data_IF_064942787234
#
_entry.id   IF_064942787234
#
_cell.length_a   1.000
_cell.length_b   1.000
_cell.length_c   1.000
_cell.angle_alpha   90.00
_cell.angle_beta   90.00
_cell.angle_gamma   90.00
#
_symmetry.space_group_name_H-M   'P 1'
#
loop_
_entity.id
_entity.type
_entity.pdbx_description
1 polymer ?
#
# COMPACT_ATOMS: atom_id res chain seq x y z
N UNK A 1 39.67 19.59 56.47
CA UNK A 1 38.17 19.32 56.90
C UNK A 1 37.29 19.68 55.79
N UNK A 2 36.66 18.88 54.92
CA UNK A 2 35.94 18.90 53.85
C UNK A 2 34.34 19.83 54.08
N UNK A 3 34.59 20.58 53.85
CA UNK A 3 33.25 21.70 54.29
C UNK A 3 32.35 20.48 52.97
N UNK A 4 31.24 19.74 53.66
CA UNK A 4 30.26 19.06 52.76
C UNK A 4 29.32 19.86 52.88
N UNK A 5 28.43 20.49 52.05
CA UNK A 5 26.99 21.13 51.39
C UNK A 5 26.21 20.92 51.95
N UNK A 6 25.23 21.00 52.21
CA UNK A 6 23.69 20.90 52.82
C UNK A 6 22.91 20.24 51.97
N UNK A 7 23.15 20.58 50.53
CA UNK A 7 22.26 19.71 50.03
C UNK A 7 22.89 18.74 48.49
N UNK A 8 22.28 17.11 49.19
CA UNK A 8 22.81 16.34 48.10
C UNK A 8 22.19 16.19 46.70
N UNK A 9 21.27 17.41 46.43
CA UNK A 9 20.40 17.20 45.58
C UNK A 9 20.91 18.98 44.69
N UNK A 10 22.09 19.16 44.89
CA UNK A 10 21.79 20.92 44.25
C UNK A 10 21.53 21.03 43.33
N UNK A 11 21.07 20.37 42.07
CA UNK A 11 20.39 20.65 40.91
C UNK A 11 18.94 20.95 41.43
N UNK A 12 17.81 20.20 41.93
CA UNK A 12 16.67 19.99 42.71
C UNK A 12 16.67 21.97 43.46
N UNK A 13 17.64 21.82 44.12
CA UNK A 13 18.52 23.41 44.92
C UNK A 13 17.92 24.25 44.24
N UNK A 14 18.92 24.01 43.07
CA UNK A 14 19.04 25.60 41.93
C UNK A 14 18.13 25.36 41.45
N UNK A 15 17.08 24.66 40.61
CA UNK A 15 15.96 24.56 39.82
C UNK A 15 14.58 25.38 40.50
N UNK A 16 14.58 25.09 42.47
CA UNK A 16 13.54 25.50 42.92
C UNK A 16 13.91 26.71 43.40
N UNK A 17 15.47 27.36 43.26
CA UNK A 17 15.79 28.54 44.20
C UNK A 17 15.31 28.36 45.76
N UNK A 18 16.22 27.32 46.30
CA UNK A 18 15.70 27.08 47.40
C UNK A 18 16.35 25.95 48.25
N UNK A 19 16.36 25.52 49.24
CA UNK A 19 16.90 24.52 49.71
C UNK A 19 15.68 23.50 50.25
N UNK A 20 15.50 22.28 49.39
CA UNK A 20 14.33 21.23 49.63
C UNK A 20 14.33 20.20 50.60
N UNK A 21 15.73 19.95 51.11
CA UNK A 21 16.26 19.19 52.48
C UNK A 21 15.92 19.60 53.31
N UNK A 22 15.17 20.08 54.49
CA UNK A 22 15.17 20.64 55.79
C UNK A 22 15.11 19.55 57.02
N UNK A 23 15.02 18.32 56.41
CA UNK A 23 14.52 17.22 57.42
C UNK A 23 15.21 15.85 57.89
N UNK A 24 16.25 16.10 57.70
CA UNK A 24 17.82 15.32 57.85
C UNK A 24 19.05 15.66 58.55
N UNK A 25 19.43 15.60 59.80
CA UNK A 25 20.45 15.49 60.30
C UNK A 25 21.78 15.27 59.92
N UNK A 26 21.71 15.88 58.74
CA UNK A 26 23.33 16.19 58.18
C UNK A 26 23.99 17.75 58.02
N UNK A 27 23.47 18.77 59.12
CA UNK A 27 23.83 20.20 59.06
C UNK A 27 24.96 20.50 60.14
N UNK A 28 26.00 19.70 59.56
CA UNK A 28 27.36 19.90 60.23
C UNK A 28 27.52 21.52 60.33
N UNK A 29 26.89 21.78 61.29
CA UNK A 29 27.10 23.77 61.53
C UNK A 29 25.64 24.45 61.23
N UNK A 30 25.68 25.56 62.13
CA UNK A 30 24.00 26.07 62.10
C UNK A 30 23.87 26.30 61.02
N UNK A 31 24.33 26.96 59.70
CA UNK A 31 23.63 27.45 58.74
C UNK A 31 23.70 26.83 57.27
N UNK A 32 22.77 26.83 56.64
CA UNK A 32 22.77 26.38 55.02
C UNK A 32 23.90 27.10 54.24
N UNK A 33 25.13 26.94 53.49
CA UNK A 33 25.50 27.84 53.05
C UNK A 33 25.23 28.12 51.59
N UNK A 34 23.79 27.33 51.46
CA UNK A 34 23.87 27.33 50.04
C UNK A 34 22.26 28.76 49.95
N UNK A 35 21.60 28.84 51.16
CA UNK A 35 20.95 29.67 51.50
C UNK A 35 21.27 31.25 51.67
N UNK A 36 22.51 31.29 52.05
CA UNK A 36 23.41 32.74 52.28
C UNK A 36 23.55 32.50 50.66
N UNK A 37 24.50 31.90 50.02
CA UNK A 37 24.64 32.34 48.58
C UNK A 37 23.32 32.85 47.90
N UNK A 38 22.40 32.22 48.11
CA UNK A 38 20.78 32.65 47.53
C UNK A 38 20.61 33.97 47.96
N UNK A 39 21.00 34.49 49.08
CA UNK A 39 20.67 35.81 49.46
C UNK A 39 21.56 37.23 49.36
N UNK A 40 22.49 36.27 48.39
CA UNK A 40 23.70 36.70 48.16
C UNK A 40 23.48 37.25 46.36
N UNK A 41 22.38 36.59 45.88
CA UNK A 41 22.18 36.22 44.27
C UNK A 41 23.07 35.17 43.49
N UNK A 42 23.93 34.24 44.18
CA UNK A 42 24.96 33.83 43.95
C UNK A 42 23.92 31.87 44.14
N UNK A 43 23.47 31.96 42.56
CA UNK A 43 22.50 30.30 42.49
C UNK A 43 23.49 29.35 41.79
N UNK A 44 24.14 28.26 42.12
CA UNK A 44 25.32 27.45 41.34
C UNK A 44 25.02 26.77 40.36
N UNK A 45 23.70 27.31 39.73
CA UNK A 45 23.58 26.66 38.24
C UNK A 45 23.10 27.51 37.57
N UNK A 46 22.26 28.64 37.92
CA UNK A 46 21.91 29.90 36.94
C UNK A 46 22.26 29.93 35.59
N UNK A 47 23.48 30.09 35.32
CA UNK A 47 24.23 30.54 34.35
C UNK A 47 24.17 28.47 33.89
N UNK A 48 24.40 28.04 34.09
CA UNK A 48 24.22 26.05 34.07
C UNK A 48 22.89 25.98 33.17
N UNK A 49 21.47 26.24 34.01
CA UNK A 49 20.06 26.30 33.37
C UNK A 49 19.93 26.95 32.39
N UNK A 50 20.34 28.30 32.48
CA UNK A 50 19.84 28.72 31.41
C UNK A 50 20.55 28.23 30.43
N UNK A 51 22.08 27.99 30.04
CA UNK A 51 22.64 27.38 28.83
C UNK A 51 21.78 25.97 28.89
N UNK A 52 21.52 24.89 29.68
CA UNK A 52 20.82 24.02 29.35
C UNK A 52 19.43 24.10 28.59
N UNK A 53 18.62 25.22 29.00
CA UNK A 53 17.49 25.60 28.41
C UNK A 53 17.81 26.19 27.46
N UNK A 54 19.43 26.76 26.91
CA UNK A 54 19.21 27.21 25.16
C UNK A 54 19.58 26.28 24.84
N UNK A 55 20.29 25.36 24.86
CA UNK A 55 20.51 24.01 24.24
C UNK A 55 19.56 23.43 24.16
N UNK A 56 18.37 22.95 25.05
CA UNK A 56 17.55 22.42 24.66
C UNK A 56 16.35 23.02 23.57
N UNK A 57 16.43 24.48 23.79
CA UNK A 57 15.21 24.91 22.93
C UNK A 57 16.05 25.14 20.99
N UNK A 58 17.58 25.18 21.30
CA UNK A 58 18.45 24.79 19.63
C UNK A 58 17.88 23.22 19.41
N UNK A 59 18.21 22.26 20.69
CA UNK A 59 17.47 20.82 19.87
C UNK A 59 15.90 20.51 19.77
N UNK A 60 15.50 21.70 20.18
CA UNK A 60 13.68 21.43 19.99
C UNK A 60 13.94 22.21 18.63
N UNK A 61 14.65 23.31 17.78
CA UNK A 61 14.34 23.68 16.57
C UNK A 61 14.89 22.69 15.90
N UNK A 62 16.04 22.53 15.97
CA UNK A 62 16.97 21.48 14.81
C UNK A 62 15.76 20.01 14.91
N UNK A 63 15.54 19.37 15.42
CA UNK A 63 14.47 17.97 15.34
C UNK A 63 13.12 18.62 14.97
N UNK A 64 12.70 19.91 14.97
CA UNK A 64 11.21 20.34 14.07
C UNK A 64 11.79 20.14 12.82
N UNK A 65 12.91 21.32 12.18
CA UNK A 65 13.67 21.45 11.21
C UNK A 65 13.45 19.47 10.26
N UNK A 66 14.52 19.02 11.16
CA UNK A 66 14.50 17.79 10.31
C UNK A 66 13.27 17.10 10.33
N UNK A 67 12.73 16.96 11.07
CA UNK A 67 11.22 16.71 10.98
C UNK A 67 10.52 17.27 9.56
N UNK A 68 10.60 18.11 9.59
CA UNK A 68 9.99 19.09 8.37
C UNK A 68 10.42 18.59 7.45
N UNK A 69 11.78 18.40 7.07
CA UNK A 69 12.68 18.20 5.59
C UNK A 69 12.46 16.61 5.25
N UNK A 70 12.33 15.54 6.28
CA UNK A 70 11.89 14.27 6.28
C UNK A 70 10.73 14.13 6.14
N UNK A 71 9.25 14.88 6.13
CA UNK A 71 8.02 14.64 5.62
C UNK A 71 8.06 15.58 4.07
N UNK A 72 8.76 16.24 3.82
CA UNK A 72 8.78 16.65 2.57
C UNK A 72 9.53 15.62 1.61
N UNK A 73 10.23 14.97 1.78
CA UNK A 73 11.39 14.14 1.17
C UNK A 73 10.23 12.79 1.19
N UNK A 74 9.48 12.56 2.19
CA UNK A 74 8.55 11.46 2.51
C UNK A 74 7.44 11.71 1.18
N UNK A 75 7.11 12.78 1.21
CA UNK A 75 6.22 13.17 0.14
C UNK A 75 6.31 13.07 -1.01
N UNK A 76 7.28 13.70 -1.55
CA UNK A 76 7.71 13.61 -2.82
C UNK A 76 8.03 12.49 -3.58
N UNK A 77 8.96 11.63 -2.85
CA UNK A 77 9.24 9.87 -2.86
C UNK A 77 7.29 8.70 -3.42
N UNK A 78 6.37 9.38 -2.15
CA UNK A 78 5.61 8.82 -2.27
C UNK A 78 4.73 9.01 -3.63
N UNK A 79 5.40 10.70 -3.89
CA UNK A 79 4.40 10.92 -5.53
C UNK A 79 5.44 10.49 -6.80
N UNK A 80 6.41 10.20 -6.51
CA UNK A 80 7.23 9.20 -7.35
C UNK A 80 6.69 8.01 -7.88
N UNK A 81 6.87 7.11 -6.81
CA UNK A 81 6.20 6.05 -6.68
C UNK A 81 4.95 5.91 -7.18
N UNK A 82 4.08 6.96 -6.71
CA UNK A 82 2.61 6.55 -7.54
C UNK A 82 2.60 6.86 -9.61
N UNK A 83 3.48 8.15 -9.70
CA UNK A 83 4.05 7.46 -11.01
C UNK A 83 4.59 6.24 -11.58
N UNK A 84 4.86 5.77 -10.97
CA UNK A 84 5.04 4.44 -11.42
C UNK A 84 3.93 3.14 -11.05
N UNK A 85 3.21 3.39 -11.19
CA UNK A 85 1.56 2.61 -10.91
C UNK A 85 1.19 2.76 -12.26
N UNK A 86 0.78 1.47 -12.58
CA UNK A 86 -0.18 1.41 -13.77
C UNK A 86 -1.43 0.88 -13.42
N UNK A 87 -2.58 1.43 -13.65
CA UNK A 87 -4.05 0.97 -13.71
C UNK A 87 -4.75 0.81 -15.01
N UNK A 88 -5.22 -0.53 -14.74
CA UNK A 88 -6.55 -1.12 -16.08
C UNK A 88 -8.12 -0.84 -15.34
N UNK A 89 -9.03 -0.23 -15.53
CA UNK A 89 -10.53 0.25 -15.78
C UNK A 89 -10.98 -1.03 -16.19
N UNK A 90 -11.60 -2.12 -15.18
CA UNK A 90 -12.84 -3.53 -15.63
C UNK A 90 -13.93 -2.96 -14.98
N UNK A 91 -15.02 -2.93 -15.63
CA UNK A 91 -16.27 -2.73 -15.15
C UNK A 91 -16.29 -1.75 -13.81
N UNK A 92 -16.17 -0.69 -14.72
CA UNK A 92 -15.55 0.58 -14.01
C UNK A 92 -14.95 0.95 -12.32
N UNK A 93 -14.38 -0.01 -12.37
CA UNK A 93 -13.15 -0.35 -11.31
C UNK A 93 -11.96 -0.52 -11.38
N UNK A 94 -10.73 0.61 -10.88
CA UNK A 94 -9.50 0.23 -11.36
C UNK A 94 -8.76 -1.14 -10.39
N UNK A 95 -7.78 -1.47 -11.15
CA UNK A 95 -7.02 -2.58 -10.84
C UNK A 95 -5.52 -2.36 -10.96
N UNK A 96 -4.65 -2.11 -10.34
CA UNK A 96 -3.10 -1.85 -10.35
C UNK A 96 -2.98 -3.52 -11.48
N UNK A 97 -1.77 -2.81 -12.68
CA UNK A 97 -1.26 -4.44 -13.16
C UNK A 97 0.48 -3.92 -13.05
N UNK A 98 1.20 -4.88 -12.94
CA UNK A 98 2.34 -5.36 -13.36
C UNK A 98 3.11 -6.16 -13.50
N UNK A 99 4.55 -6.22 -13.99
CA UNK A 99 5.18 -7.65 -14.17
C UNK A 99 4.84 -8.13 -13.14
N UNK A 100 4.72 -9.85 -13.76
CA UNK A 100 4.92 -10.44 -12.76
C UNK A 100 6.79 -11.21 -12.69
N UNK A 101 7.54 -10.82 -11.59
CA UNK A 101 8.10 -11.96 -11.51
C UNK A 101 8.51 -13.42 -11.55
N UNK A 102 9.56 -14.14 -12.63
CA UNK A 102 9.79 -14.86 -12.41
C UNK A 102 9.72 -15.76 -11.26
N UNK A 103 10.43 -15.73 -10.38
CA UNK A 103 10.65 -15.94 -8.82
C UNK A 103 9.65 -15.55 -7.82
N UNK A 104 8.67 -16.59 -7.46
CA UNK A 104 7.61 -16.03 -6.46
C UNK A 104 6.50 -15.28 -6.34
N UNK A 105 6.27 -14.97 -7.95
CA UNK A 105 4.92 -14.14 -8.35
C UNK A 105 4.91 -13.16 -7.83
N UNK A 106 5.89 -11.87 -7.45
CA UNK A 106 5.78 -11.14 -6.27
C UNK A 106 5.48 -9.81 -8.35
N UNK A 107 4.99 -8.96 -7.82
CA UNK A 107 4.83 -7.43 -8.72
C UNK A 107 5.83 -6.59 -8.80
N UNK A 108 6.22 -6.66 -9.37
CA UNK A 108 7.21 -5.34 -10.26
C UNK A 108 6.41 -4.22 -11.12
N UNK A 109 7.44 -2.77 -11.29
CA UNK A 109 6.69 -2.79 -11.99
C UNK A 109 6.60 -2.41 -13.53
N UNK A 110 5.98 -1.94 -14.25
CA UNK A 110 6.50 -2.07 -15.83
C UNK A 110 7.26 -0.95 -16.10
N UNK A 111 8.57 -1.39 -16.79
CA UNK A 111 9.08 -0.57 -17.74
C UNK A 111 8.53 0.29 -19.03
N UNK A 112 8.70 1.22 -19.11
CA UNK A 112 8.51 2.35 -20.00
C UNK A 112 8.07 1.74 -21.41
N UNK A 113 8.72 0.63 -21.94
CA UNK A 113 8.22 0.43 -23.59
C UNK A 113 7.70 -0.31 -23.24
N UNK A 114 7.18 -1.53 -22.26
CA UNK A 114 6.16 -2.56 -21.81
C UNK A 114 4.79 -2.20 -21.66
N UNK A 115 4.71 -0.73 -20.71
CA UNK A 115 3.86 0.41 -20.73
C UNK A 115 3.11 0.71 -21.98
N UNK A 116 4.18 1.12 -22.69
CA UNK A 116 3.71 1.78 -24.14
C UNK A 116 2.66 0.37 -25.19
N UNK A 117 3.62 -0.72 -24.92
CA UNK A 117 3.01 -2.32 -25.75
C UNK A 117 1.71 -2.36 -25.06
N UNK A 118 1.70 -2.33 -23.58
CA UNK A 118 0.40 -2.88 -22.97
C UNK A 118 -0.61 -1.57 -23.10
N UNK A 119 0.15 -0.39 -23.08
CA UNK A 119 -1.36 0.73 -23.52
C UNK A 119 -1.90 0.42 -25.18
N UNK A 120 -0.96 0.19 -26.07
CA UNK A 120 -1.75 -0.05 -27.10
C UNK A 120 -2.51 -1.02 -27.73
N UNK A 121 -2.17 -2.44 -26.86
CA UNK A 121 -2.51 -3.33 -27.00
C UNK A 121 -4.43 -3.41 -26.19
N UNK A 122 -4.57 -2.61 -24.82
CA UNK A 122 -5.49 -2.27 -24.33
C UNK A 122 -6.46 -1.45 -24.81
N UNK A 123 -5.87 -0.17 -25.64
CA UNK A 123 -6.66 0.65 -26.53
C UNK A 123 -7.31 0.18 -27.46
N UNK A 124 -6.65 -1.28 -28.32
CA UNK A 124 -7.32 -2.02 -29.74
C UNK A 124 -8.38 -2.56 -28.85
N UNK A 125 -8.53 -3.06 -27.94
CA UNK A 125 -9.69 -4.01 -26.78
C UNK A 125 -10.01 -3.04 -26.21
N UNK A 126 -10.11 -1.60 -26.15
CA UNK A 126 -11.33 -0.44 -25.82
C UNK A 126 -11.03 -1.01 -24.34
N UNK A 127 -10.07 -1.19 -23.39
CA UNK A 127 -10.17 -1.74 -21.93
C UNK A 127 -9.24 -0.25 -21.34
N UNK A 128 -9.34 0.73 -21.01
CA UNK A 128 -8.45 1.70 -20.12
C UNK A 128 -7.35 1.25 -19.24
N UNK A 129 -6.29 1.90 -20.21
CA UNK A 129 -4.71 1.84 -19.29
C UNK A 129 -4.53 2.96 -18.97
N UNK A 130 -4.38 3.26 -17.46
CA UNK A 130 -3.78 4.96 -17.68
C UNK A 130 -2.41 4.63 -16.48
N UNK A 131 -1.89 5.43 -15.84
CA UNK A 131 -1.24 6.03 -14.73
C UNK A 131 -1.34 6.85 -13.62
N UNK A 132 -2.34 7.64 -14.58
CA UNK A 132 -3.61 8.65 -13.70
C UNK A 132 -4.51 7.90 -12.94
N UNK A 133 -4.62 7.39 -12.54
CA UNK A 133 -6.64 6.76 -11.72
C UNK A 133 -7.49 7.64 -11.45
N UNK A 134 -8.49 7.41 -11.65
CA UNK A 134 -9.38 8.12 -10.21
C UNK A 134 -9.93 7.33 -9.13
N UNK A 135 -9.24 8.00 -7.90
CA UNK A 135 -9.26 7.37 -6.77
C UNK A 135 -10.63 7.00 -6.75
N UNK A 136 -11.49 7.79 -6.86
CA UNK A 136 -13.10 6.97 -6.56
C UNK A 136 -13.75 5.95 -7.00
N UNK A 137 -13.25 5.54 -7.94
CA UNK A 137 -13.39 4.27 -8.40
C UNK A 137 -12.66 2.88 -8.25
N UNK A 138 -12.13 3.04 -7.24
CA UNK A 138 -11.06 2.29 -5.92
C UNK A 138 -12.17 1.92 -5.01
N UNK A 139 -12.05 0.41 -5.26
CA UNK A 139 -12.79 -0.31 -4.00
C UNK A 139 -12.00 -0.98 -3.32
N UNK A 140 -11.76 -0.79 -1.93
CA UNK A 140 -11.22 -1.50 -1.07
C UNK A 140 -12.09 -3.42 -0.89
N UNK A 141 -11.62 -4.72 -0.81
CA UNK A 141 -12.08 -5.73 -0.84
C UNK A 141 -11.62 -6.06 0.60
N UNK A 142 -12.77 -5.68 1.24
CA UNK A 142 -12.71 -6.46 2.61
C UNK A 142 -12.64 -8.04 2.40
N UNK A 143 -11.75 -8.49 3.53
CA UNK A 143 -11.98 -10.11 3.99
C UNK A 143 -13.35 -10.34 4.85
N UNK A 144 -13.66 -11.03 3.82
CA UNK A 144 -14.63 -11.79 4.27
C UNK A 144 -14.99 -13.35 4.35
N UNK A 145 -15.22 -14.01 5.15
CA UNK A 145 -14.59 -15.73 5.70
C UNK A 145 -15.04 -16.09 4.32
N UNK A 146 -16.43 -16.32 3.93
CA UNK A 146 -17.02 -16.65 3.08
C UNK A 146 -16.58 -16.11 1.49
N UNK A 147 -15.85 -15.33 1.34
CA UNK A 147 -14.82 -15.00 0.10
C UNK A 147 -13.70 -14.36 0.55
N UNK A 148 -12.52 -14.83 0.86
CA UNK A 148 -11.19 -14.39 1.82
C UNK A 148 -10.63 -13.76 -0.02
N UNK A 149 -10.13 -12.69 -0.01
CA UNK A 149 -9.51 -11.60 -0.69
C UNK A 149 -7.84 -12.29 -0.39
N UNK A 150 -7.82 -13.68 -1.38
CA UNK A 150 -6.79 -14.52 -1.60
C UNK A 150 -6.62 -15.08 -2.97
N UNK A 151 -7.05 -14.34 -4.02
CA UNK A 151 -6.47 -14.69 -5.32
C UNK A 151 -5.92 -13.30 -6.05
N UNK A 152 -5.50 -13.94 -7.30
CA UNK A 152 -4.60 -12.83 -8.13
C UNK A 152 -4.86 -13.36 -9.34
N UNK A 153 -5.56 -12.66 -10.40
CA UNK A 153 -5.63 -12.71 -11.76
C UNK A 153 -4.08 -12.76 -12.53
N UNK A 154 -3.87 -13.46 -13.22
CA UNK A 154 -2.34 -13.21 -14.09
C UNK A 154 -3.08 -13.47 -15.30
N UNK A 155 -2.46 -12.12 -16.07
CA UNK A 155 -2.84 -12.05 -17.48
C UNK A 155 -1.70 -12.28 -18.50
N UNK A 156 -1.41 -13.15 -19.28
CA UNK A 156 -0.28 -13.62 -20.20
C UNK A 156 -0.79 -13.38 -21.67
N UNK A 157 -0.05 -12.91 -22.15
CA UNK A 157 0.56 -12.36 -23.77
C UNK A 157 1.41 -12.81 -23.87
N UNK A 158 1.44 -13.66 -24.81
CA UNK A 158 2.43 -14.63 -26.05
C UNK A 158 3.40 -15.24 -25.18
N UNK A 159 4.56 -15.13 -24.97
CA UNK A 159 5.81 -15.83 -23.96
C UNK A 159 5.31 -16.31 -22.98
N UNK A 160 5.75 -17.22 -21.66
CA UNK A 160 5.80 -17.46 -20.16
C UNK A 160 6.43 -16.73 -19.35
N UNK A 161 7.21 -15.62 -20.25
CA UNK A 161 7.81 -14.32 -19.71
C UNK A 161 7.31 -13.00 -19.88
N UNK A 162 5.89 -13.45 -20.27
CA UNK A 162 4.98 -11.66 -20.39
C UNK A 162 3.87 -12.48 -19.78
N UNK A 163 3.70 -12.13 -18.19
CA UNK A 163 3.12 -12.02 -17.18
C UNK A 163 2.43 -11.31 -16.33
N UNK A 164 1.49 -10.81 -15.91
CA UNK A 164 1.38 -9.71 -15.52
C UNK A 164 0.45 -10.17 -14.42
N UNK A 165 0.59 -9.67 -13.17
CA UNK A 165 -0.32 -9.48 -12.38
C UNK A 165 -0.88 -8.42 -11.89
N UNK A 166 -2.72 -8.72 -12.10
CA UNK A 166 -3.84 -8.01 -11.83
C UNK A 166 -3.84 -8.01 -10.04
N UNK A 167 -3.82 -7.05 -9.57
CA UNK A 167 -4.16 -6.84 -8.02
C UNK A 167 -5.21 -5.48 -7.47
N UNK A 168 -5.44 -5.79 -6.61
CA UNK A 168 -6.36 -4.48 -6.08
C UNK A 168 -5.27 -3.58 -6.14
N UNK A 169 -6.09 -1.68 -6.32
CA UNK A 169 -5.42 -0.76 -5.93
C UNK A 169 -4.00 -0.67 -4.94
N UNK A 170 -4.62 -1.29 -3.90
CA UNK A 170 -3.79 -1.31 -2.77
C UNK A 170 -2.90 -2.76 -2.76
N UNK A 171 -2.67 -3.00 -4.02
CA UNK A 171 -1.56 -4.47 -4.20
C UNK A 171 -1.72 -5.40 -3.45
N UNK A 172 -3.10 -5.60 -2.62
CA UNK A 172 -3.90 -7.15 -1.95
C UNK A 172 -4.08 -8.07 -3.00
N UNK A 173 -4.36 -9.06 -2.51
CA UNK A 173 -5.18 -10.09 -3.46
C UNK A 173 -6.50 -9.70 -3.42
N UNK A 174 -6.92 -10.09 -4.53
CA UNK A 174 -8.52 -10.32 -4.83
C UNK A 174 -8.99 -10.98 -4.04
N UNK A 175 -10.82 -11.17 -4.15
CA UNK A 175 -11.64 -12.22 -3.98
C UNK A 175 -11.84 -13.20 -5.00
N UNK A 176 -12.42 -13.88 -5.05
CA UNK A 176 -12.90 -15.22 -5.97
C UNK A 176 -13.59 -14.50 -7.03
N UNK A 177 -14.49 -14.36 -6.63
CA UNK A 177 -15.70 -13.75 -7.40
C UNK A 177 -15.16 -12.36 -8.35
N UNK A 178 -13.88 -11.47 -7.90
CA UNK A 178 -13.59 -10.63 -8.65
C UNK A 178 -12.39 -10.82 -9.38
N UNK A 179 -11.37 -11.94 -9.12
CA UNK A 179 -10.69 -12.67 -9.51
C UNK A 179 -10.77 -13.33 -11.25
N UNK A 180 -12.31 -14.38 -10.54
CA UNK A 180 -13.18 -14.60 -11.58
C UNK A 180 -13.99 -13.35 -13.05
N UNK A 181 -14.16 -12.38 -12.74
CA UNK A 181 -14.86 -10.98 -13.17
C UNK A 181 -14.06 -10.70 -13.95
N UNK A 182 -12.60 -10.18 -13.40
CA UNK A 182 -11.38 -9.60 -14.48
C UNK A 182 -11.22 -10.63 -15.47
N UNK A 183 -11.16 -12.05 -15.20
CA UNK A 183 -11.08 -13.28 -16.15
C UNK A 183 -11.81 -12.91 -17.07
N UNK A 184 -13.47 -13.12 -17.18
CA UNK A 184 -14.16 -13.37 -18.13
C UNK A 184 -14.33 -12.18 -18.77
N UNK A 185 -14.27 -10.48 -18.04
CA UNK A 185 -14.22 -9.22 -19.22
C UNK A 185 -12.79 -9.52 -19.86
N UNK A 186 -11.47 -10.14 -19.24
CA UNK A 186 -10.14 -10.25 -20.44
C UNK A 186 -10.45 -11.00 -21.52
N UNK A 187 -11.19 -12.44 -20.88
CA UNK A 187 -11.03 -13.45 -21.78
C UNK A 187 -12.04 -13.06 -23.24
N UNK A 188 -13.44 -12.21 -22.79
CA UNK A 188 -14.04 -12.17 -23.78
C UNK A 188 -13.57 -10.94 -24.74
N UNK A 189 -12.70 -10.37 -24.15
CA UNK A 189 -11.41 -9.34 -25.19
C UNK A 189 -10.56 -10.30 -25.89
N UNK A 190 -10.52 -11.54 -25.99
CA UNK A 190 -9.75 -12.16 -26.30
C UNK A 190 -8.46 -12.39 -25.71
N UNK A 191 -8.02 -12.16 -24.59
CA UNK A 191 -6.44 -12.31 -23.32
C UNK A 191 -6.68 -13.29 -22.93
N UNK A 192 -5.79 -13.78 -22.47
CA UNK A 192 -5.54 -14.82 -21.57
C UNK A 192 -5.44 -14.65 -20.15
N UNK A 193 -6.49 -15.17 -19.36
CA UNK A 193 -6.10 -14.82 -17.76
C UNK A 193 -6.05 -15.92 -17.27
N UNK A 194 -5.28 -15.87 -16.25
CA UNK A 194 -5.19 -17.77 -15.39
C UNK A 194 -5.58 -16.85 -13.83
N UNK A 195 -5.93 -17.36 -12.88
CA UNK A 195 -6.17 -17.48 -11.62
C UNK A 195 -5.71 -17.88 -10.59
N UNK A 196 -4.57 -17.65 -9.53
CA UNK A 196 -3.61 -18.29 -9.02
C UNK A 196 -4.72 -17.88 -7.40
N UNK A 197 -4.63 -18.90 -6.54
CA UNK A 197 -4.76 -18.60 -5.03
C UNK A 197 -3.32 -18.40 -4.40
N UNK A 198 -3.06 -17.70 -3.67
CA UNK A 198 -2.19 -16.60 -3.34
C UNK A 198 -2.45 -17.39 -1.59
N UNK A 199 -1.64 -17.87 -0.79
CA UNK A 199 -1.33 -18.64 0.98
C UNK A 199 -1.39 -19.91 0.96
N UNK A 200 -0.37 -20.52 2.25
CA UNK A 200 -0.37 -22.13 2.10
C UNK A 200 -1.75 -21.88 3.20
N UNK A 201 -2.86 -23.00 3.12
CA UNK A 201 -3.60 -23.42 4.50
C UNK A 201 -5.25 -22.73 3.92
N UNK A 202 -5.49 -21.83 2.87
CA UNK A 202 -6.98 -22.50 2.56
C UNK A 202 -7.25 -24.00 2.15
N UNK A 203 -6.92 -24.62 3.08
CA UNK A 203 -7.60 -26.07 3.29
C UNK A 203 -9.04 -26.04 2.18
N UNK A 204 -8.62 -26.65 0.60
CA UNK A 204 -9.98 -26.43 -0.61
C UNK A 204 -11.01 -26.95 0.72
N UNK A 205 -11.79 -26.46 0.65
CA UNK A 205 -13.28 -27.28 1.56
C UNK A 205 -13.88 -27.89 0.29
N UNK A 206 -13.83 -29.26 0.03
CA UNK A 206 -14.23 -29.55 -1.07
C UNK A 206 -15.69 -29.67 -1.38
N UNK A 207 -16.36 -28.40 -1.62
CA UNK A 207 -17.85 -28.67 -1.46
C UNK A 207 -18.69 -27.43 -1.82
N UNK A 208 -18.27 -26.66 -2.78
CA UNK A 208 -18.32 -25.51 -3.33
C UNK A 208 -20.06 -26.02 -4.89
N UNK A 209 -20.04 -27.84 -4.64
CA UNK A 209 -20.20 -27.67 -5.68
C UNK A 209 -21.66 -28.51 -5.14
N UNK A 210 -21.60 -28.74 -3.34
CA UNK A 210 -23.16 -29.20 -3.15
C UNK A 210 -24.19 -28.36 -2.86
N UNK A 211 -23.91 -26.99 -3.75
CA UNK A 211 -25.47 -26.45 -3.51
C UNK A 211 -26.72 -26.92 -4.69
N UNK A 212 -26.83 -28.00 -4.32
CA UNK A 212 -27.99 -28.23 -5.48
C UNK A 212 -29.47 -27.57 -5.09
N UNK A 213 -28.95 -26.20 -5.12
CA UNK A 213 -29.85 -25.59 -5.33
C UNK A 213 -31.37 -25.30 -6.18
N UNK A 214 -32.05 -26.14 -6.15
CA UNK A 214 -33.56 -26.21 -6.71
C UNK A 214 -33.87 -24.62 -6.91
N UNK A 215 -33.24 -23.86 -7.02
CA UNK A 215 -34.20 -22.27 -8.05
C UNK A 215 -35.61 -23.30 -8.52
N UNK A 216 -36.77 -22.89 -8.45
CA UNK A 216 -37.76 -22.54 -9.06
C UNK A 216 -37.30 -21.36 -9.93
N UNK A 217 -37.03 -22.06 -11.48
CA UNK A 217 -36.82 -20.84 -12.30
C UNK A 217 -38.95 -20.47 -12.62
N UNK A 218 -39.29 -19.48 -11.84
CA UNK A 218 -40.40 -19.04 -12.37
C UNK A 218 -39.65 -18.25 -13.90
N UNK A 219 -41.39 -19.06 -14.98
CA UNK A 219 -40.68 -18.06 -16.18
C UNK A 219 -40.83 -16.65 -15.90
N UNK A 220 -39.75 -15.92 -16.76
CA UNK A 220 -40.16 -14.39 -16.97
C UNK A 220 -41.07 -14.20 -17.48
N UNK A 221 -41.83 -13.15 -17.30
CA UNK A 221 -43.17 -12.49 -17.97
C UNK A 221 -42.66 -12.06 -19.07
N UNK A 222 -43.46 -12.47 -20.20
CA UNK A 222 -43.32 -11.75 -21.66
C UNK A 222 -42.46 -10.62 -21.84
N UNK A 223 -40.48 -10.78 -22.48
CA UNK A 223 -40.27 -10.07 -23.01
C UNK A 223 -40.99 -9.64 -24.44
N UNK A 224 -40.81 -8.32 -25.13
CA UNK A 224 -41.33 -7.66 -25.98
C UNK A 224 -40.72 -8.56 -27.17
N UNK A 225 -41.54 -8.49 -28.29
CA UNK A 225 -40.93 -9.33 -29.33
C UNK A 225 -39.96 -8.15 -30.15
N UNK A 226 -38.54 -8.95 -30.71
CA UNK A 226 -37.74 -8.76 -30.91
C UNK A 226 -37.82 -8.98 -32.24
N UNK A 227 -37.40 -8.69 -33.39
CA UNK A 227 -37.72 -8.56 -34.70
C UNK A 227 -36.47 -9.43 -35.21
N UNK A 228 -36.58 -10.74 -35.71
CA UNK A 228 -35.52 -11.44 -36.30
C UNK A 228 -34.94 -11.61 -37.72
N UNK A 229 -33.52 -9.93 -37.44
CA UNK A 229 -32.63 -9.85 -38.50
C UNK A 229 -32.20 -10.81 -38.65
N UNK A 230 -31.92 -11.64 -39.78
CA UNK A 230 -31.23 -12.95 -40.59
C UNK A 230 -29.69 -12.33 -40.60
N UNK A 231 -28.91 -12.99 -39.61
CA UNK A 231 -27.73 -12.93 -39.68
C UNK A 231 -26.76 -13.68 -40.85
N UNK A 232 -26.31 -13.15 -42.00
CA UNK A 232 -25.95 -13.72 -43.17
C UNK A 232 -24.84 -14.98 -42.82
N UNK A 233 -24.77 -16.09 -42.87
CA UNK A 233 -24.00 -17.44 -43.14
C UNK A 233 -22.82 -17.56 -43.35
N UNK A 234 -21.70 -16.98 -42.48
CA UNK A 234 -20.39 -17.05 -42.53
C UNK A 234 -19.97 -18.44 -42.86
N UNK A 235 -19.45 -18.73 -43.86
CA UNK A 235 -18.89 -19.76 -44.39
C UNK A 235 -17.22 -19.88 -43.50
N UNK A 236 -17.14 -21.61 -43.43
CA UNK A 236 -15.74 -21.53 -42.70
C UNK A 236 -14.50 -21.21 -43.35
N UNK A 237 -13.65 -20.54 -42.62
CA UNK A 237 -12.45 -20.28 -43.55
C UNK A 237 -11.61 -21.23 -43.62
N UNK A 238 -11.42 -21.11 -44.66
CA UNK A 238 -10.07 -22.46 -45.19
C UNK A 238 -8.88 -22.77 -44.91
N UNK A 239 -8.55 -23.90 -43.95
CA UNK A 239 -7.43 -24.11 -42.89
C UNK A 239 -5.98 -24.46 -44.11
N UNK A 240 -5.03 -23.05 -44.00
CA UNK A 240 -4.18 -23.72 -45.01
C UNK A 240 -3.41 -24.80 -44.97
N UNK A 241 -2.46 -25.32 -45.41
CA UNK A 241 -1.98 -26.48 -45.04
C UNK A 241 -0.08 -26.10 -44.62
N UNK A 242 0.56 -26.77 -43.88
CA UNK A 242 1.43 -26.56 -43.30
C UNK A 242 2.70 -26.46 -44.55
N UNK A 243 2.38 -26.70 -45.53
CA UNK A 243 2.98 -26.90 -46.85
C UNK A 243 2.98 -25.24 -47.47
N UNK A 244 2.47 -24.38 -47.14
CA UNK A 244 1.95 -22.95 -47.67
C UNK A 244 3.15 -22.34 -47.16
N UNK A 245 3.95 -22.57 -45.97
CA UNK A 245 4.86 -21.22 -44.99
C UNK A 245 6.22 -21.42 -45.57
N UNK A 246 6.70 -22.08 -46.76
CA UNK A 246 7.95 -22.95 -47.02
C UNK A 246 8.67 -21.74 -48.17
N UNK A 247 8.41 -20.63 -48.22
CA UNK A 247 8.75 -19.54 -49.66
C UNK A 247 8.69 -18.44 -48.65
N UNK A 248 9.56 -17.96 -47.59
CA UNK A 248 10.06 -16.54 -47.48
C UNK A 248 11.19 -17.02 -46.26
N UNK A 249 12.52 -17.12 -46.88
CA UNK A 249 13.82 -17.36 -46.43
C UNK A 249 14.05 -15.93 -47.26
#
# INVERSE_FOLDING_TARGET
MGIIGCCNDFKKCSDEAKCIKKDQDYILGEKCLYEENLKKGLNFYTTYNENNAARKREYELQIKDTVKELKTEIKSTKEARAADHNYICIDGRYFVIGKRSGYQGYTLFLEKDVREELGKLFRKLSVEFTDTPNEKLFIDEKWADDNPACYRAILCIGSEENRYNISNYNYRALTNSTARAIKAFLNDAGLSVMIETIGRGIKSTPNYNKQKTTQKVTPPTKAPKKEIVQTPSIQPAQQLSFEDLGLCI
#
